data_IF_837174936998
#
_entry.id   IF_837174936998
#
_cell.length_a   1.000
_cell.length_b   1.000
_cell.length_c   1.000
_cell.angle_alpha   90.00
_cell.angle_beta   90.00
_cell.angle_gamma   90.00
#
_symmetry.space_group_name_H-M   'P 1'
#
loop_
_entity.id
_entity.type
_entity.pdbx_description
1 polymer ?
#
# COMPACT_ATOMS: atom_id res chain seq x y z
N UNK A 1 -40.41 -51.49 -62.81
CA UNK A 1 -38.93 -51.17 -62.23
C UNK A 1 -38.89 -50.49 -61.44
N UNK A 2 -38.92 -49.98 -60.11
CA UNK A 2 -38.19 -49.22 -59.31
C UNK A 2 -38.58 -48.00 -59.37
N UNK A 3 -39.70 -47.10 -58.38
CA UNK A 3 -39.90 -45.78 -58.32
C UNK A 3 -39.19 -44.95 -57.30
N UNK A 4 -38.25 -43.93 -57.68
CA UNK A 4 -38.00 -43.13 -56.89
C UNK A 4 -38.39 -41.74 -56.57
N UNK A 5 -38.70 -41.97 -55.26
CA UNK A 5 -39.21 -41.28 -54.32
C UNK A 5 -38.23 -40.28 -53.42
N UNK A 6 -37.90 -39.15 -53.87
CA UNK A 6 -36.92 -38.58 -52.52
C UNK A 6 -38.00 -37.42 -51.82
N UNK A 7 -37.77 -38.29 -50.72
CA UNK A 7 -38.84 -37.19 -49.81
C UNK A 7 -37.92 -35.84 -49.33
N UNK A 8 -37.97 -34.49 -49.21
CA UNK A 8 -37.72 -33.76 -48.56
C UNK A 8 -38.32 -33.33 -47.64
N UNK A 9 -37.54 -33.26 -46.29
CA UNK A 9 -38.14 -33.37 -44.86
C UNK A 9 -37.89 -32.35 -44.28
N UNK A 10 -38.51 -30.97 -44.89
CA UNK A 10 -38.39 -29.77 -43.72
C UNK A 10 -38.33 -30.13 -42.33
N UNK A 11 -37.44 -30.40 -41.40
CA UNK A 11 -37.28 -29.81 -40.03
C UNK A 11 -37.99 -28.41 -39.96
N UNK A 12 -39.01 -28.28 -39.79
CA UNK A 12 -39.66 -26.68 -38.65
C UNK A 12 -39.15 -27.12 -37.03
N UNK A 13 -37.86 -26.13 -36.94
CA UNK A 13 -37.92 -26.23 -35.20
C UNK A 13 -38.22 -24.77 -35.30
N UNK A 14 -39.42 -25.60 -34.50
CA UNK A 14 -40.23 -24.01 -33.29
C UNK A 14 -39.53 -23.73 -32.35
N UNK A 15 -38.61 -22.65 -32.42
CA UNK A 15 -38.24 -22.08 -31.31
C UNK A 15 -39.20 -21.75 -30.58
N UNK A 16 -39.26 -21.99 -29.20
CA UNK A 16 -40.43 -21.38 -28.12
C UNK A 16 -39.54 -19.91 -27.69
N UNK A 17 -40.06 -19.04 -28.22
CA UNK A 17 -39.05 -17.96 -27.45
C UNK A 17 -39.76 -17.80 -25.66
N UNK A 18 -38.91 -18.63 -25.29
CA UNK A 18 -39.32 -18.11 -23.59
C UNK A 18 -38.68 -16.68 -22.91
N UNK A 19 -39.54 -15.52 -23.15
CA UNK A 19 -38.82 -14.15 -22.89
C UNK A 19 -38.74 -14.25 -21.09
N UNK A 20 -37.63 -15.05 -20.80
CA UNK A 20 -37.12 -14.37 -19.73
C UNK A 20 -36.22 -13.15 -19.96
N UNK A 21 -37.12 -11.83 -19.48
CA UNK A 21 -37.01 -10.30 -19.55
C UNK A 21 -35.12 -10.53 -18.81
N UNK A 22 -33.97 -10.52 -19.31
CA UNK A 22 -33.06 -9.96 -18.85
C UNK A 22 -33.10 -8.83 -17.77
N UNK A 23 -33.45 -8.89 -16.45
CA UNK A 23 -33.58 -8.05 -15.75
C UNK A 23 -32.08 -7.52 -15.46
N UNK A 24 -32.13 -6.52 -15.80
CA UNK A 24 -30.68 -5.67 -15.34
C UNK A 24 -30.52 -6.04 -13.98
N UNK A 25 -30.06 -6.57 -13.39
CA UNK A 25 -29.12 -6.55 -11.77
C UNK A 25 -28.80 -5.20 -11.32
N UNK A 26 -29.08 -3.82 -10.82
CA UNK A 26 -28.14 -3.13 -11.21
C UNK A 26 -27.46 -3.99 -9.15
N UNK A 27 -26.32 -4.19 -9.26
CA UNK A 27 -25.09 -4.63 -8.13
C UNK A 27 -25.46 -3.42 -7.24
N UNK A 28 -25.29 -3.38 -6.15
CA UNK A 28 -24.96 -2.67 -5.13
C UNK A 28 -23.15 -2.32 -4.61
N UNK A 29 -22.79 -1.05 -5.21
CA UNK A 29 -21.63 -1.45 -4.55
C UNK A 29 -20.89 -1.87 -3.55
N UNK A 30 -21.86 -2.57 -1.98
CA UNK A 30 -21.23 -3.26 -1.21
C UNK A 30 -21.69 -4.53 -1.13
N UNK A 31 -20.65 -5.10 -0.48
CA UNK A 31 -20.88 -6.75 -0.21
C UNK A 31 -22.17 -7.37 0.02
N UNK A 32 -22.69 -7.73 -0.50
CA UNK A 32 -23.61 -8.26 -0.93
C UNK A 32 -24.00 -10.11 -0.52
N UNK A 33 -23.88 -10.87 0.01
CA UNK A 33 -23.91 -12.15 0.31
C UNK A 33 -25.02 -12.50 -0.76
N UNK A 34 -25.09 -12.83 -1.38
CA UNK A 34 -25.90 -13.32 -2.46
C UNK A 34 -26.32 -15.19 -2.21
N UNK A 35 -27.48 -15.21 -1.76
CA UNK A 35 -27.67 -16.88 -1.68
C UNK A 35 -28.62 -17.26 -2.45
N UNK A 36 -28.08 -17.33 -3.67
CA UNK A 36 -28.30 -17.86 -4.95
C UNK A 36 -26.96 -18.26 -5.30
N UNK A 37 -26.71 -19.30 -5.80
CA UNK A 37 -25.61 -20.03 -6.72
C UNK A 37 -25.14 -19.66 -7.85
N UNK A 38 -25.18 -18.25 -8.25
CA UNK A 38 -24.83 -17.65 -9.37
C UNK A 38 -22.74 -17.42 -9.42
N UNK A 39 -22.22 -18.01 -10.23
CA UNK A 39 -21.03 -17.71 -10.47
C UNK A 39 -21.15 -16.29 -10.96
N UNK A 40 -20.67 -15.26 -9.70
CA UNK A 40 -20.68 -13.90 -10.61
C UNK A 40 -19.58 -13.68 -10.84
N UNK A 41 -19.18 -13.26 -12.64
CA UNK A 41 -18.46 -12.77 -12.66
C UNK A 41 -17.78 -11.55 -12.05
N UNK A 42 -16.60 -11.61 -10.91
CA UNK A 42 -16.63 -10.92 -9.82
C UNK A 42 -15.85 -9.84 -10.81
N UNK A 43 -16.90 -9.06 -11.40
CA UNK A 43 -16.11 -7.63 -11.66
C UNK A 43 -15.82 -7.28 -10.52
N UNK A 44 -14.27 -7.07 -10.38
CA UNK A 44 -13.57 -6.67 -9.23
C UNK A 44 -13.69 -4.74 -9.15
N UNK A 45 -14.36 -4.89 -8.05
CA UNK A 45 -14.27 -3.50 -7.26
C UNK A 45 -12.83 -2.68 -7.83
N UNK A 46 -13.21 -1.71 -8.98
CA UNK A 46 -12.03 -0.95 -9.33
C UNK A 46 -11.22 -0.62 -8.48
N UNK A 47 -11.06 -0.51 -7.00
CA UNK A 47 -10.14 -0.51 -5.74
C UNK A 47 -9.24 -1.42 -5.93
N UNK A 48 -8.23 -1.11 -5.89
CA UNK A 48 -6.74 -1.91 -5.71
C UNK A 48 -5.67 -1.18 -4.74
N UNK A 49 -5.36 -2.33 -3.74
CA UNK A 49 -4.47 -2.06 -2.74
C UNK A 49 -2.86 -2.10 -2.71
N UNK A 50 -1.85 -1.38 -2.65
CA UNK A 50 -0.79 -1.52 -2.53
C UNK A 50 -0.76 -1.43 -0.91
N UNK A 51 0.53 -3.04 -0.32
CA UNK A 51 0.33 -3.19 0.96
C UNK A 51 1.96 -3.14 0.91
N UNK A 52 2.71 -2.83 1.88
CA UNK A 52 4.34 -2.96 1.98
C UNK A 52 4.56 -3.45 3.40
N UNK A 53 6.03 -3.98 3.29
CA UNK A 53 6.87 -4.16 5.21
C UNK A 53 7.97 -3.75 4.31
N UNK A 54 8.81 -3.41 5.54
CA UNK A 54 10.59 -2.97 5.96
C UNK A 54 11.00 -3.87 6.74
N UNK A 55 12.22 -3.90 6.15
CA UNK A 55 12.99 -5.09 7.07
C UNK A 55 12.81 -4.99 8.49
N UNK A 56 13.19 -5.60 9.56
CA UNK A 56 12.76 -5.58 10.85
C UNK A 56 13.98 -5.20 11.10
N UNK A 57 15.17 -4.82 11.08
CA UNK A 57 15.87 -4.03 11.96
C UNK A 57 15.78 -2.81 11.88
N UNK A 58 15.12 -2.14 10.85
CA UNK A 58 14.53 -0.34 10.64
C UNK A 58 13.99 -0.24 11.12
N UNK A 59 14.15 1.25 11.76
CA UNK A 59 13.26 1.89 12.90
C UNK A 59 12.57 2.43 12.47
N UNK A 60 11.71 3.23 13.37
CA UNK A 60 10.56 3.74 13.54
C UNK A 60 10.76 5.46 12.18
N UNK A 61 11.77 6.30 12.20
CA UNK A 61 12.21 6.83 11.51
C UNK A 61 12.48 6.50 10.18
N UNK A 62 13.18 5.69 9.64
CA UNK A 62 13.22 5.20 8.60
C UNK A 62 12.01 4.81 7.64
N UNK A 63 11.15 3.97 8.72
CA UNK A 63 9.91 3.48 8.03
C UNK A 63 9.25 4.15 8.08
N UNK A 64 9.17 5.67 8.48
CA UNK A 64 8.69 7.26 7.96
C UNK A 64 8.95 7.41 6.79
N UNK A 65 10.60 7.37 6.52
CA UNK A 65 10.92 7.89 4.94
C UNK A 65 10.51 7.31 4.20
N UNK A 66 10.70 5.62 4.28
CA UNK A 66 10.07 4.37 2.89
C UNK A 66 8.20 5.22 3.34
N UNK A 67 7.50 4.95 4.15
CA UNK A 67 6.49 5.76 3.70
C UNK A 67 6.12 6.78 2.31
N UNK A 68 7.54 8.18 2.69
CA UNK A 68 7.54 8.96 1.90
C UNK A 68 7.57 8.23 0.32
N UNK A 69 8.58 7.90 0.05
CA UNK A 69 9.02 6.96 -1.22
C UNK A 69 7.59 6.53 -1.77
N UNK A 70 6.83 5.54 -0.81
CA UNK A 70 5.77 5.14 -1.82
C UNK A 70 4.47 5.38 -1.67
N UNK A 71 4.48 7.03 -0.96
CA UNK A 71 3.16 7.73 -1.13
C UNK A 71 3.43 8.64 -2.21
N UNK A 72 4.70 9.03 -2.20
CA UNK A 72 4.70 9.92 -3.79
C UNK A 72 4.99 8.82 -5.50
N UNK A 73 5.22 7.89 -4.72
CA UNK A 73 4.96 6.74 -5.85
C UNK A 73 3.11 6.18 -5.96
N UNK A 74 2.18 6.26 -5.35
CA UNK A 74 0.95 6.06 -5.15
C UNK A 74 0.33 7.08 -5.79
N UNK A 75 0.83 8.66 -5.44
CA UNK A 75 0.15 9.91 -5.92
C UNK A 75 0.47 9.75 -7.72
N UNK A 76 1.77 9.89 -7.83
CA UNK A 76 2.29 9.97 -9.74
C UNK A 76 1.43 8.42 -9.99
N UNK A 77 0.96 7.22 -9.80
CA UNK A 77 0.52 6.30 -10.16
C UNK A 77 -1.22 6.82 -10.43
N UNK A 78 -1.47 7.48 -9.61
CA UNK A 78 -3.27 7.86 -9.36
C UNK A 78 -3.49 8.86 -10.69
N UNK A 79 -2.22 9.59 -10.64
CA UNK A 79 -2.25 10.55 -11.61
C UNK A 79 -2.25 10.07 -13.10
N UNK A 80 -1.68 9.22 -13.24
CA UNK A 80 -1.35 8.23 -14.56
C UNK A 80 -2.53 7.18 -15.00
N UNK A 81 -3.05 6.56 -13.75
CA UNK A 81 -3.83 5.76 -13.99
C UNK A 81 -5.10 5.59 -13.07
N UNK A 82 -5.91 6.57 -14.02
CA UNK A 82 -7.56 6.95 -13.85
C UNK A 82 -8.63 5.68 -13.79
N UNK A 83 -8.21 4.50 -14.03
CA UNK A 83 -8.52 3.08 -14.28
C UNK A 83 -9.10 2.45 -12.98
N UNK A 84 -8.33 2.94 -12.20
CA UNK A 84 -8.29 1.60 -10.59
C UNK A 84 -8.09 2.95 -9.61
N UNK A 85 -9.09 2.81 -8.37
CA UNK A 85 -8.95 3.42 -7.26
C UNK A 85 -8.23 2.70 -6.22
N UNK A 86 -6.62 3.36 -6.77
CA UNK A 86 -5.88 2.56 -5.71
C UNK A 86 -5.69 3.59 -4.23
N UNK A 87 -5.42 2.68 -3.18
CA UNK A 87 -5.56 2.97 -2.01
C UNK A 87 -4.15 2.42 -1.21
N UNK A 88 -3.12 3.02 -0.65
CA UNK A 88 -2.21 2.33 0.36
C UNK A 88 -2.46 2.05 1.22
N UNK A 89 -2.44 0.72 2.14
CA UNK A 89 -2.75 0.16 3.40
C UNK A 89 -1.23 0.79 4.44
N UNK A 90 -1.89 1.14 5.41
CA UNK A 90 -0.66 1.57 6.08
C UNK A 90 -0.40 0.26 6.77
N UNK A 91 0.70 0.04 7.15
CA UNK A 91 1.31 -1.22 7.59
C UNK A 91 1.48 -1.18 9.23
N UNK A 92 1.11 -1.67 9.80
CA UNK A 92 0.47 -1.60 11.50
C UNK A 92 2.06 -1.31 12.18
N UNK A 93 2.32 -0.22 13.38
CA UNK A 93 3.76 -0.40 13.85
C UNK A 93 3.74 -1.86 14.63
N UNK A 94 4.74 -2.26 15.05
CA UNK A 94 5.06 -3.54 15.75
C UNK A 94 6.62 -3.62 15.16
N UNK A 95 7.40 -4.80 16.63
CA UNK A 95 8.64 -5.25 16.60
C UNK A 95 9.39 -4.89 16.28
N UNK A 96 9.53 -3.02 15.97
CA UNK A 96 11.00 -2.46 16.19
C UNK A 96 12.36 -2.45 17.48
N UNK A 97 12.90 -2.93 17.13
CA UNK A 97 13.86 -3.38 17.67
C UNK A 97 14.46 -2.64 18.84
N UNK A 98 13.79 -1.22 19.17
CA UNK A 98 14.14 -0.73 20.16
C UNK A 98 13.01 0.00 21.23
N UNK A 99 11.85 -0.81 20.67
CA UNK A 99 10.11 0.35 21.04
C UNK A 99 9.69 -0.54 22.17
N UNK A 100 10.23 -1.81 22.21
CA UNK A 100 9.68 -2.34 23.44
C UNK A 100 9.73 -1.76 24.93
N UNK A 101 8.98 -0.88 25.22
CA UNK A 101 8.91 -0.78 26.71
C UNK A 101 8.58 -1.45 27.31
N UNK A 102 9.35 -2.22 28.54
CA UNK A 102 8.75 -3.01 29.66
C UNK A 102 7.49 -3.33 30.16
N UNK A 103 6.93 -1.77 30.57
CA UNK A 103 5.80 -1.91 31.03
C UNK A 103 4.80 -1.21 30.78
N UNK A 104 5.14 -1.21 29.71
CA UNK A 104 3.72 -0.92 28.15
C UNK A 104 3.04 -2.30 27.24
N UNK A 105 1.71 -2.53 27.93
CA UNK A 105 1.20 -4.36 27.48
C UNK A 105 1.96 -4.52 26.46
N UNK A 106 0.85 -5.26 25.49
CA UNK A 106 1.38 -5.55 23.66
C UNK A 106 1.10 -4.34 23.46
N UNK A 107 2.75 -4.29 22.54
CA UNK A 107 3.14 -3.27 21.84
C UNK A 107 3.17 -3.93 20.19
N UNK A 108 2.70 -4.43 19.44
CA UNK A 108 2.41 -5.19 18.29
C UNK A 108 0.83 -5.05 17.41
N UNK A 109 0.83 -4.56 16.16
CA UNK A 109 -0.42 -4.12 15.23
C UNK A 109 -0.91 -2.83 15.83
N UNK A 110 0.05 -2.11 16.11
CA UNK A 110 -0.43 -0.29 16.36
C UNK A 110 -0.99 0.30 15.13
N UNK A 111 -2.30 1.03 15.20
CA UNK A 111 -2.87 1.78 14.02
C UNK A 111 -1.40 2.76 13.62
N UNK A 112 -1.67 3.55 12.32
CA UNK A 112 -0.98 4.80 12.41
C UNK A 112 -1.77 5.91 12.93
N UNK A 113 -3.35 5.82 13.54
CA UNK A 113 -3.96 6.91 13.93
C UNK A 113 -3.11 7.01 15.39
N UNK A 114 -2.19 6.18 15.93
CA UNK A 114 -1.71 6.58 17.50
C UNK A 114 -0.68 7.13 17.31
N UNK A 115 0.11 7.84 16.31
CA UNK A 115 1.36 8.03 16.09
C UNK A 115 0.93 9.54 15.13
N UNK A 116 0.19 9.71 13.95
CA UNK A 116 -0.02 10.11 13.44
C UNK A 116 -1.39 10.33 12.79
N UNK A 117 -2.16 12.24 12.56
CA UNK A 117 -3.36 12.65 12.19
C UNK A 117 -3.31 11.84 10.45
N UNK A 118 -4.39 10.74 10.44
CA UNK A 118 -4.86 10.31 9.42
C UNK A 118 -5.78 10.81 8.45
N UNK A 119 -6.16 11.77 8.96
CA UNK A 119 -6.79 13.03 7.91
C UNK A 119 -5.85 13.67 7.07
N UNK A 120 -4.34 14.36 7.80
CA UNK A 120 -3.50 14.88 7.05
C UNK A 120 -3.10 14.26 6.14
N UNK A 121 -2.86 12.89 6.33
CA UNK A 121 -2.01 11.73 5.44
C UNK A 121 -2.94 11.69 4.18
N UNK A 122 -4.44 11.83 4.71
CA UNK A 122 -5.39 11.21 3.39
C UNK A 122 -5.96 12.87 2.60
N UNK A 123 -5.00 14.24 2.93
CA UNK A 123 -5.22 15.12 2.67
C UNK A 123 -4.05 14.92 1.35
N UNK A 124 -3.15 13.94 0.98
CA UNK A 124 -2.54 13.60 0.02
C UNK A 124 -2.29 12.56 -0.90
N UNK A 125 -2.76 11.52 -0.46
CA UNK A 125 -2.68 10.22 -0.80
C UNK A 125 -4.69 9.00 -0.15
N UNK A 126 -5.01 8.33 -0.78
CA UNK A 126 -6.17 7.58 -0.40
C UNK A 126 -5.15 6.49 0.72
N UNK A 127 -4.93 6.52 1.70
CA UNK A 127 -4.77 5.72 2.77
C UNK A 127 -5.88 5.59 3.45
N UNK A 128 -5.72 3.72 3.76
CA UNK A 128 -6.31 2.94 4.70
C UNK A 128 -5.48 2.45 6.05
N UNK A 129 -6.04 2.61 7.03
CA UNK A 129 -5.29 1.09 8.07
C UNK A 129 -5.93 -0.25 8.09
N UNK A 130 -4.95 -0.88 8.53
CA UNK A 130 -5.07 -2.34 8.52
C UNK A 130 -6.27 -2.89 8.86
N UNK A 131 -6.76 -2.57 9.66
CA UNK A 131 -7.76 -3.31 10.17
C UNK A 131 -9.04 -2.77 9.31
N UNK A 132 -9.17 -1.49 8.88
CA UNK A 132 -10.00 -1.25 7.80
C UNK A 132 -9.82 -1.60 6.51
N UNK A 133 -8.67 -1.80 5.88
CA UNK A 133 -8.37 -2.98 4.75
C UNK A 133 -8.61 -4.32 5.06
N UNK A 134 -8.51 -4.87 5.58
CA UNK A 134 -8.77 -6.05 7.15
C UNK A 134 -10.30 -6.11 6.75
N UNK A 135 -10.93 -5.39 7.14
CA UNK A 135 -12.59 -5.81 7.10
C UNK A 135 -13.34 -5.36 5.43
N UNK A 136 -13.02 -4.48 4.84
CA UNK A 136 -12.85 -4.24 3.44
C UNK A 136 -12.95 -5.27 2.14
N UNK A 137 -11.86 -6.01 2.71
CA UNK A 137 -10.95 -6.52 1.44
C UNK A 137 -11.67 -8.29 1.97
N UNK A 138 -12.07 -8.51 2.81
CA UNK A 138 -12.53 -9.74 2.91
C UNK A 138 -13.53 -10.00 2.91
N UNK A 139 -14.66 -8.59 2.90
CA UNK A 139 -16.05 -8.92 3.00
C UNK A 139 -16.74 -9.11 4.76
N UNK A 140 -15.90 -9.02 5.24
CA UNK A 140 -16.45 -9.76 6.82
C UNK A 140 -15.85 -10.90 7.03
N UNK A 141 -15.24 -11.97 6.43
CA UNK A 141 -14.30 -12.89 6.53
C UNK A 141 -13.27 -12.56 7.45
N UNK A 142 -12.95 -13.53 8.37
CA UNK A 142 -12.17 -13.73 9.15
C UNK A 142 -10.60 -13.73 8.66
N UNK A 143 -10.46 -14.68 7.21
CA UNK A 143 -9.80 -14.90 6.83
C UNK A 143 -8.75 -13.72 5.28
N UNK A 144 -7.84 -13.08 5.47
CA UNK A 144 -7.24 -12.19 3.96
C UNK A 144 -6.47 -13.37 3.07
N UNK A 145 -6.90 -12.77 2.09
CA UNK A 145 -5.34 -13.81 1.16
C UNK A 145 -5.16 -12.61 0.21
N UNK A 146 -4.08 -12.05 0.36
CA UNK A 146 -3.30 -11.21 -0.98
C UNK A 146 -2.91 -11.51 -1.85
N UNK A 147 -3.27 -11.23 -2.97
CA UNK A 147 -2.98 -11.93 -4.42
C UNK A 147 -1.82 -12.17 -4.46
N UNK A 148 -1.08 -11.27 -4.45
CA UNK A 148 0.58 -11.02 -4.94
C UNK A 148 1.75 -10.19 -3.93
N UNK A 149 2.60 -11.32 -3.43
CA UNK A 149 3.84 -10.82 -2.46
C UNK A 149 4.86 -10.48 -3.39
N UNK A 150 5.53 -9.58 -3.60
CA UNK A 150 7.14 -9.04 -3.43
C UNK A 150 8.27 -9.16 -2.65
N UNK A 151 8.72 -10.14 -2.96
CA UNK A 151 10.08 -9.51 -2.11
C UNK A 151 11.41 -8.85 -2.84
N UNK A 152 11.84 -7.65 -2.53
CA UNK A 152 12.97 -7.03 -2.90
C UNK A 152 13.75 -7.72 -2.02
N UNK A 153 14.77 -7.79 -3.17
CA UNK A 153 16.33 -8.15 -2.93
C UNK A 153 17.43 -7.67 -3.82
N UNK A 154 18.08 -6.49 -3.10
CA UNK A 154 19.79 -6.17 -3.41
C UNK A 154 20.13 -7.17 -4.83
N UNK A 155 20.84 -6.74 -5.96
CA UNK A 155 21.45 -7.15 -6.43
C UNK A 155 23.24 -6.92 -6.29
N UNK A 156 23.81 -8.02 -5.59
CA UNK A 156 25.14 -8.24 -5.08
C UNK A 156 25.78 -7.95 -6.22
N UNK A 157 25.87 -7.95 -7.47
CA UNK A 157 26.77 -8.12 -8.13
C UNK A 157 27.16 -6.81 -8.54
N UNK A 158 25.67 -5.44 -8.45
CA UNK A 158 26.33 -3.97 -8.39
C UNK A 158 27.22 -3.77 -7.70
N UNK A 159 27.20 -4.26 -6.54
CA UNK A 159 27.96 -3.94 -5.44
C UNK A 159 29.56 -4.17 -5.43
N UNK A 160 29.82 -5.50 -6.01
CA UNK A 160 30.95 -6.13 -6.71
C UNK A 160 31.84 -5.33 -7.59
N UNK A 161 30.84 -4.97 -9.28
CA UNK A 161 31.42 -4.38 -10.30
C UNK A 161 31.35 -2.90 -9.70
N UNK A 162 30.79 -2.29 -9.13
CA UNK A 162 30.37 -0.59 -8.91
C UNK A 162 29.56 -0.34 -10.06
N UNK A 163 28.48 -1.17 -11.28
CA UNK A 163 28.05 -0.56 -12.13
C UNK A 163 26.37 -0.65 -11.20
N UNK A 164 25.61 0.36 -11.71
CA UNK A 164 24.35 0.76 -10.93
C UNK A 164 23.71 0.62 -12.24
N UNK A 165 22.67 -0.05 -12.03
CA UNK A 165 21.76 0.41 -13.51
C UNK A 165 20.34 0.04 -12.87
N UNK A 166 19.80 0.15 -13.37
CA UNK A 166 18.45 -0.38 -12.81
C UNK A 166 17.77 -1.08 -13.28
N UNK A 167 16.91 -2.16 -12.04
CA UNK A 167 16.57 -3.43 -12.28
C UNK A 167 15.42 -3.77 -11.38
N UNK A 168 14.88 -4.84 -12.28
CA UNK A 168 13.48 -4.94 -11.59
C UNK A 168 12.84 -6.55 -12.38
N UNK A 169 14.05 -7.13 -12.14
CA UNK A 169 14.16 -8.93 -12.23
C UNK A 169 13.25 -9.79 -11.27
N UNK A 170 12.54 -10.43 -11.63
CA UNK A 170 12.32 -11.92 -11.01
C UNK A 170 13.28 -12.82 -10.87
N UNK A 171 13.74 -13.13 -9.91
CA UNK A 171 14.24 -14.49 -9.57
C UNK A 171 13.98 -15.61 -8.46
N UNK A 172 14.32 -16.45 -8.58
CA UNK A 172 14.01 -17.63 -8.01
C UNK A 172 14.36 -17.16 -6.45
N UNK A 173 13.42 -17.07 -5.31
CA UNK A 173 13.37 -17.06 -3.92
C UNK A 173 14.09 -17.81 -3.21
N UNK A 174 14.94 -17.34 -2.64
CA UNK A 174 16.27 -18.11 -1.58
C UNK A 174 15.60 -18.96 -0.61
N UNK A 175 14.99 -19.76 -0.42
CA UNK A 175 13.90 -19.99 -0.04
C UNK A 175 14.40 -20.82 1.85
N UNK A 176 15.59 -20.59 1.72
CA UNK A 176 15.97 -20.63 3.34
C UNK A 176 16.43 -19.31 4.28
N UNK A 177 16.49 -18.38 3.43
CA UNK A 177 16.15 -17.05 4.17
C UNK A 177 14.86 -16.29 4.14
N UNK A 178 14.21 -17.20 3.19
CA UNK A 178 12.31 -16.47 3.05
C UNK A 178 11.50 -16.99 4.55
N UNK A 179 11.13 -15.65 5.11
CA UNK A 179 10.63 -15.48 6.05
C UNK A 179 8.99 -15.90 5.76
N UNK A 180 8.94 -16.11 4.40
CA UNK A 180 7.26 -16.54 3.38
C UNK A 180 7.78 -18.05 3.30
N UNK A 181 7.18 -18.84 3.46
CA UNK A 181 6.63 -20.29 3.69
C UNK A 181 5.37 -20.78 2.92
N UNK A 182 5.59 -21.59 1.83
CA UNK A 182 4.43 -21.79 1.29
C UNK A 182 3.89 -23.26 2.22
N UNK A 183 2.52 -23.14 2.62
CA UNK A 183 1.83 -23.71 3.36
C UNK A 183 0.73 -24.94 2.74
N UNK A 184 -0.10 -24.51 1.46
CA UNK A 184 0.03 -25.60 -0.06
C UNK A 184 -0.39 -24.66 -1.07
N UNK A 185 -0.94 -25.62 -1.90
CA UNK A 185 -0.68 -24.55 -3.38
C UNK A 185 -1.38 -23.38 -3.43
N UNK A 186 -1.01 -22.24 -3.80
CA UNK A 186 -2.03 -20.40 -4.10
C UNK A 186 -1.33 -20.83 -2.86
N UNK A 187 -1.25 -20.91 -1.43
CA UNK A 187 -1.31 -20.51 -0.08
C UNK A 187 0.68 -20.65 0.85
N UNK A 188 0.26 -19.21 0.97
CA UNK A 188 2.03 -18.58 1.96
C UNK A 188 1.75 -18.05 3.01
N UNK A 189 2.00 -18.47 3.90
CA UNK A 189 1.89 -17.69 5.14
C UNK A 189 3.64 -17.21 5.84
N UNK A 190 2.98 -16.54 6.46
CA UNK A 190 4.72 -15.67 7.07
C UNK A 190 4.49 -14.52 8.09
N UNK A 191 4.85 -13.46 7.91
CA UNK A 191 4.86 -12.44 9.50
C UNK A 191 3.90 -11.45 9.33
N UNK A 192 3.45 -10.96 8.16
CA UNK A 192 2.12 -9.94 8.03
C UNK A 192 2.06 -9.19 9.22
N UNK A 193 3.40 -8.11 9.34
CA UNK A 193 2.90 -7.43 10.24
C UNK A 193 2.11 -8.45 11.86
N UNK A 194 2.61 -9.61 11.93
CA UNK A 194 1.86 -10.29 13.19
C UNK A 194 0.33 -10.85 12.99
N UNK A 195 -0.17 -10.44 11.59
CA UNK A 195 -1.61 -11.10 11.34
C UNK A 195 -1.61 -12.96 11.09
N UNK A 196 -1.81 -13.18 11.85
CA UNK A 196 -1.93 -14.94 11.96
C UNK A 196 -3.29 -15.53 10.42
N UNK A 197 -4.23 -14.36 10.40
CA UNK A 197 -5.21 -14.64 9.26
C UNK A 197 -4.81 -13.60 7.94
N UNK A 198 -3.92 -13.72 7.63
CA UNK A 198 -3.56 -13.11 6.32
C UNK A 198 -2.16 -13.97 5.63
N UNK A 199 -2.56 -14.16 4.60
CA UNK A 199 -2.22 -14.88 3.54
C UNK A 199 -1.99 -14.56 2.33
N UNK A 200 -0.55 -14.92 1.53
CA UNK A 200 -0.61 -14.27 0.27
C UNK A 200 -0.64 -15.79 -0.64
N UNK A 201 -1.70 -15.59 -1.93
CA UNK A 201 -2.00 -16.81 -2.86
C UNK A 201 -0.42 -16.56 -3.66
N UNK A 202 0.21 -15.96 -3.89
CA UNK A 202 2.03 -15.96 -4.49
C UNK A 202 2.74 -15.23 -4.11
N UNK A 203 4.10 -15.83 -4.57
CA UNK A 203 5.33 -14.91 -3.56
C UNK A 203 6.43 -14.78 -4.81
N UNK A 204 6.73 -13.91 -4.93
CA UNK A 204 8.08 -13.81 -5.62
C UNK A 204 9.50 -12.97 -5.47
N UNK A 205 10.69 -13.19 -5.95
CA UNK A 205 11.39 -12.41 -5.50
C UNK A 205 12.17 -11.80 -6.65
N UNK A 206 12.56 -10.13 -6.34
CA UNK A 206 12.26 -9.19 -7.12
C UNK A 206 13.93 -8.52 -7.15
N UNK A 207 14.88 -9.04 -7.56
CA UNK A 207 16.17 -8.10 -7.65
C UNK A 207 15.83 -6.92 -8.36
N UNK A 208 15.69 -5.56 -7.06
CA UNK A 208 15.77 -4.68 -7.85
C UNK A 208 16.45 -3.36 -7.24
N UNK A 209 16.81 -2.66 -8.21
CA UNK A 209 17.53 -1.51 -8.32
C UNK A 209 16.78 -0.22 -9.34
N UNK A 210 16.42 0.64 -8.32
CA UNK A 210 15.75 2.11 -9.15
C UNK A 210 14.52 2.53 -8.03
N UNK A 211 13.86 3.23 -8.41
CA UNK A 211 12.93 4.43 -7.44
C UNK A 211 11.86 3.70 -7.56
N UNK A 212 10.99 4.02 -6.65
CA UNK A 212 9.46 3.56 -6.21
C UNK A 212 8.73 3.40 -7.29
N UNK A 213 8.87 4.34 -7.97
CA UNK A 213 7.99 4.32 -9.24
C UNK A 213 8.07 2.83 -10.34
N UNK A 214 9.25 2.51 -10.24
CA UNK A 214 9.50 1.25 -11.25
C UNK A 214 9.01 0.10 -10.84
N UNK A 215 8.58 0.09 -9.36
CA UNK A 215 7.41 -1.10 -8.99
C UNK A 215 6.00 -0.98 -10.03
N UNK A 216 5.80 0.14 -10.48
CA UNK A 216 4.63 0.15 -11.26
C UNK A 216 4.38 -0.42 -12.50
N UNK A 217 5.44 -1.32 -12.98
CA UNK A 217 5.36 -2.63 -13.81
C UNK A 217 4.73 -3.95 -13.44
N UNK A 218 5.31 -4.00 -12.13
CA UNK A 218 4.48 -5.43 -11.44
C UNK A 218 3.34 -5.34 -10.41
N UNK A 219 2.71 -4.28 -10.93
CA UNK A 219 1.22 -4.13 -10.17
C UNK A 219 0.23 -5.35 -10.97
N UNK A 220 0.12 -5.06 -12.06
CA UNK A 220 -1.01 -5.76 -12.97
C UNK A 220 -2.17 -5.50 -12.23
N UNK A 221 -2.94 -4.63 -12.42
CA UNK A 221 -4.19 -4.24 -11.77
C UNK A 221 -5.13 -4.71 -12.21
N UNK A 222 -5.59 -5.35 -13.45
CA UNK A 222 -6.41 -6.08 -14.26
C UNK A 222 -6.44 -7.43 -13.91
N UNK A 223 -5.32 -8.07 -12.58
CA UNK A 223 -4.50 -9.48 -12.45
C UNK A 223 -5.20 -9.41 -11.36
N UNK A 224 -4.13 -8.27 -10.31
CA UNK A 224 -4.15 -8.30 -9.03
C UNK A 224 -5.08 -7.69 -8.24
N UNK A 225 -6.05 -7.45 -7.10
CA UNK A 225 -6.59 -6.87 -6.28
C UNK A 225 -5.77 -5.96 -5.14
N UNK A 226 -5.03 -7.11 -4.88
CA UNK A 226 -3.95 -6.70 -3.76
C UNK A 226 -2.34 -6.55 -4.22
N UNK A 227 -1.09 -5.84 -4.43
CA UNK A 227 0.03 -6.36 -4.15
C UNK A 227 0.56 -5.78 -2.91
N UNK A 228 1.13 -6.61 -2.33
CA UNK A 228 2.42 -6.05 -0.90
C UNK A 228 4.03 -6.20 -1.18
N UNK A 229 4.76 -5.32 -0.90
CA UNK A 229 5.98 -5.32 -1.35
C UNK A 229 6.80 -5.51 -0.04
N UNK A 230 7.40 -6.46 0.18
CA UNK A 230 8.45 -6.71 1.23
C UNK A 230 9.95 -6.02 0.87
N UNK A 231 10.10 -5.89 1.86
CA UNK A 231 12.18 -5.33 1.79
C UNK A 231 12.06 -3.70 0.64
N UNK A 232 10.74 -2.63 1.17
CA UNK A 232 10.35 -1.66 0.32
C UNK A 232 11.08 -0.72 0.86
N UNK A 233 12.42 -0.72 1.86
CA UNK A 233 13.51 -0.06 2.20
C UNK A 233 14.58 -0.20 0.90
N UNK A 234 14.57 -0.63 0.02
CA UNK A 234 15.49 -0.95 -1.13
C UNK A 234 15.42 -0.06 -2.24
N UNK A 235 13.84 0.49 -2.39
CA UNK A 235 13.30 1.26 -3.65
C UNK A 235 13.82 2.06 -2.73
N UNK A 236 14.25 3.72 -3.81
CA UNK A 236 14.50 4.60 -3.79
C UNK A 236 13.58 5.71 -3.85
N UNK A 237 13.61 6.59 -3.36
CA UNK A 237 12.90 7.88 -3.71
C UNK A 237 12.64 8.46 -5.55
N UNK A 238 11.56 8.50 -5.91
CA UNK A 238 11.68 8.57 -7.35
C UNK A 238 12.28 9.89 -7.36
N UNK A 239 11.90 11.20 -6.76
CA UNK A 239 12.70 12.33 -6.22
C UNK A 239 12.38 13.04 -4.82
N UNK A 240 13.77 12.76 -4.41
CA UNK A 240 14.31 13.14 -3.01
C UNK A 240 14.57 14.86 -3.03
N UNK A 241 13.72 15.45 -2.27
CA UNK A 241 13.78 16.92 -2.17
C UNK A 241 12.71 17.53 -3.02
N UNK A 242 12.37 16.64 -3.76
CA UNK A 242 11.26 17.32 -4.44
C UNK A 242 10.15 17.95 -3.76
N UNK A 243 9.04 18.90 -4.82
CA UNK A 243 7.93 19.36 -3.97
C UNK A 243 6.74 18.37 -3.64
N UNK A 244 6.94 17.11 -4.40
CA UNK A 244 6.39 16.29 -4.19
C UNK A 244 6.31 15.10 -2.98
N UNK A 245 8.00 15.12 -2.52
CA UNK A 245 8.57 14.38 -1.62
C UNK A 245 8.06 15.44 0.13
N UNK A 246 8.06 16.78 -0.08
CA UNK A 246 7.65 17.66 0.71
C UNK A 246 6.47 17.71 1.20
N UNK A 247 5.56 17.94 0.23
CA UNK A 247 4.12 17.72 0.50
C UNK A 247 4.05 16.19 1.36
N UNK A 248 4.39 14.98 0.95
CA UNK A 248 4.37 13.62 1.23
C UNK A 248 4.94 13.83 3.12
N UNK A 249 6.30 14.48 3.13
CA UNK A 249 6.44 14.53 4.49
C UNK A 249 5.65 15.92 5.48
N UNK A 250 4.87 16.89 4.55
CA UNK A 250 4.25 17.44 5.33
C UNK A 250 2.71 17.01 5.85
N UNK A 251 2.53 15.98 5.30
CA UNK A 251 1.13 15.07 5.37
C UNK A 251 1.10 14.44 6.83
N UNK A 252 2.13 14.16 7.29
CA UNK A 252 2.46 13.28 8.41
C UNK A 252 2.94 14.12 9.52
N UNK A 253 1.29 14.35 9.63
CA UNK A 253 1.21 15.46 11.18
C UNK A 253 1.20 14.24 12.18
N UNK A 254 1.48 14.74 13.12
CA UNK A 254 1.27 13.87 14.36
C UNK A 254 0.12 13.61 14.99
N UNK A 255 -0.43 12.71 15.71
CA UNK A 255 -2.00 12.66 16.44
C UNK A 255 -1.67 13.85 17.19
N UNK A 256 -3.17 14.16 17.35
CA UNK A 256 -3.55 15.36 18.03
C UNK A 256 -3.10 16.07 19.31
N UNK A 257 -3.26 14.42 19.95
CA UNK A 257 -3.20 13.90 21.45
C UNK A 257 -1.44 14.40 21.85
N UNK A 258 -0.74 14.18 20.75
CA UNK A 258 0.94 13.87 21.00
C UNK A 258 0.80 15.75 21.11
N UNK A 259 0.77 16.31 20.18
CA UNK A 259 0.52 18.06 20.20
C UNK A 259 0.62 18.38 21.49
N UNK A 260 -0.64 17.88 21.95
CA UNK A 260 -1.42 18.33 23.13
C UNK A 260 -0.20 18.13 24.60
N UNK A 261 0.36 17.34 24.73
CA UNK A 261 0.76 16.15 25.53
C UNK A 261 2.22 17.16 25.47
N UNK A 262 3.16 17.80 24.10
CA UNK A 262 4.46 18.20 23.47
C UNK A 262 4.26 19.52 24.22
N UNK A 263 3.02 20.47 23.83
CA UNK A 263 2.54 21.85 23.88
C UNK A 263 2.75 21.77 25.80
N UNK A 264 1.73 21.28 26.13
CA UNK A 264 2.12 21.23 28.16
C UNK A 264 3.19 20.92 28.55
N UNK A 265 4.09 20.10 28.15
CA UNK A 265 6.04 19.75 28.25
C UNK A 265 6.28 21.32 28.24
N UNK A 266 6.11 21.47 26.60
CA UNK A 266 6.48 22.89 26.48
C UNK A 266 6.14 24.15 27.79
N UNK A 267 4.69 24.45 27.76
CA UNK A 267 4.86 25.52 28.37
C UNK A 267 4.94 25.40 30.18
N UNK A 268 4.87 23.67 30.66
CA UNK A 268 5.59 23.82 32.25
C UNK A 268 6.64 23.69 32.34
N UNK A 269 7.34 23.43 31.51
CA UNK A 269 9.42 23.24 31.94
C UNK A 269 10.39 24.28 30.90
N UNK A 270 9.68 24.55 30.08
CA UNK A 270 10.64 24.85 28.78
C UNK A 270 10.38 26.91 28.40
N UNK A 271 9.07 27.35 29.62
CA UNK A 271 8.42 28.45 29.03
C UNK A 271 8.31 28.50 27.32
N UNK A 272 7.95 27.74 26.73
CA UNK A 272 7.34 27.79 25.71
C UNK A 272 6.11 27.19 24.90
N UNK A 273 5.55 28.93 24.10
CA UNK A 273 4.47 28.46 23.77
C UNK A 273 4.46 28.65 21.99
N UNK A 274 3.28 28.28 21.06
CA UNK A 274 4.06 28.53 19.80
C UNK A 274 3.24 29.89 19.37
N UNK A 275 2.34 30.61 20.51
CA UNK A 275 2.40 32.18 20.27
C UNK A 275 3.77 32.82 20.46
N UNK A 276 4.34 32.55 21.51
CA UNK A 276 5.67 33.31 22.05
C UNK A 276 7.27 33.19 21.01
N UNK A 277 6.97 31.91 20.50
CA UNK A 277 7.97 30.88 19.60
C UNK A 277 8.32 31.49 18.36
N UNK A 278 6.51 32.27 17.79
CA UNK A 278 6.01 32.06 16.76
C UNK A 278 6.47 31.08 15.45
N UNK A 279 6.26 29.68 16.38
CA UNK A 279 5.67 28.04 15.76
C UNK A 279 4.48 28.18 15.28
N UNK A 280 3.54 28.67 15.72
CA UNK A 280 2.23 28.22 15.09
C UNK A 280 2.00 28.11 13.13
N UNK A 281 1.27 26.37 13.13
CA UNK A 281 1.43 26.23 12.02
C UNK A 281 -0.30 26.11 11.51
N UNK A 282 -0.75 26.05 10.43
CA UNK A 282 -2.48 26.01 10.12
C UNK A 282 -2.55 24.70 10.56
N UNK A 283 -3.44 24.22 10.76
CA UNK A 283 -4.18 22.71 10.94
C UNK A 283 -4.23 22.10 9.76
N UNK A 284 -4.48 22.58 8.33
CA UNK A 284 -4.49 22.13 7.65
C UNK A 284 -3.11 22.12 6.71
N UNK A 285 -2.56 21.40 6.79
CA UNK A 285 -0.53 21.35 6.12
C UNK A 285 -0.74 21.68 4.94
N UNK A 286 -1.77 21.56 3.99
CA UNK A 286 -1.74 22.23 2.81
C UNK A 286 -1.98 23.54 2.26
N UNK A 287 -1.80 24.27 3.89
CA UNK A 287 -1.79 25.62 3.48
C UNK A 287 -0.98 26.26 4.01
N UNK A 288 -0.43 25.50 4.84
CA UNK A 288 1.20 25.96 4.76
C UNK A 288 1.63 27.02 3.71
N UNK A 289 2.52 27.75 3.78
CA UNK A 289 3.56 28.65 3.02
C UNK A 289 4.63 28.27 3.60
N UNK A 290 5.45 28.71 2.35
CA UNK A 290 6.50 29.10 2.93
C UNK A 290 7.03 30.18 3.77
N UNK A 291 7.29 30.33 5.12
CA UNK A 291 7.81 31.59 5.88
C UNK A 291 9.16 32.03 4.48
N UNK A 292 9.22 32.77 3.75
CA UNK A 292 10.06 33.25 2.63
C UNK A 292 10.71 34.56 4.04
N UNK A 293 10.80 34.54 5.21
CA UNK A 293 11.31 35.11 5.85
C UNK A 293 13.27 35.31 5.28
N UNK A 294 13.40 36.48 4.58
CA UNK A 294 14.62 36.92 4.15
C UNK A 294 16.09 36.49 4.23
N UNK A 295 16.56 35.67 4.15
CA UNK A 295 18.03 35.38 4.04
C UNK A 295 18.30 34.06 5.39
N UNK A 296 19.09 32.99 5.18
CA UNK A 296 19.39 32.30 6.07
C UNK A 296 18.99 30.44 5.56
N UNK A 297 19.15 30.58 4.60
CA UNK A 297 19.06 28.41 4.61
C UNK A 297 19.86 28.37 2.83
N UNK A 298 21.33 29.11 3.04
CA UNK A 298 22.18 28.76 2.13
C UNK A 298 23.56 29.35 2.56
N UNK A 299 23.64 27.95 3.21
CA UNK A 299 25.58 28.18 3.45
C UNK A 299 25.51 27.03 4.95
N UNK A 300 25.52 25.80 4.87
CA UNK A 300 26.76 24.69 5.50
C UNK A 300 26.76 23.52 4.88
N UNK A 301 27.48 23.38 3.63
CA UNK A 301 27.80 22.45 3.34
C UNK A 301 29.00 23.23 2.20
N UNK A 302 29.86 23.85 2.60
CA UNK A 302 31.20 23.59 2.19
C UNK A 302 31.83 24.76 3.32
N UNK A 303 32.49 23.93 4.08
CA UNK A 303 34.19 24.34 4.69
C UNK A 303 35.00 23.09 5.24
N UNK A 304 35.71 22.98 4.49
CA UNK A 304 37.16 22.17 5.08
C UNK A 304 37.32 21.33 6.20
N UNK A 305 37.71 19.97 6.37
CA UNK A 305 38.79 19.61 6.98
C UNK A 305 39.22 18.21 5.89
#
# INVERSE_FOLDING_TARGET
MSALKVLCIIILIAFVANGSEFGFCNAPDECTVDSRGCIAENHFTKKRYILYDVNPAEGFNLRRDVYIRIAVFLRKLIERDKEFQWQLVLPPWGNLYHWRSRNIGFQERLPWGTFFDITSLQLYIPVIEMYEFLKEYSCGNREVQLDRLYILQNDEEMFKTGKFEDKNELVDCDHNSLRYHKLKQHMYTGPFWGYSNVTARDVKCLKFHGMARDLSQNLMPTQYRSVMFHRMEIALHDEYGSKEYWRARRSMRYNPELYDIAEDYRKTFLNSTNENDNTERPADWTKEKVYCDYYYFLYYSNDKL
#
